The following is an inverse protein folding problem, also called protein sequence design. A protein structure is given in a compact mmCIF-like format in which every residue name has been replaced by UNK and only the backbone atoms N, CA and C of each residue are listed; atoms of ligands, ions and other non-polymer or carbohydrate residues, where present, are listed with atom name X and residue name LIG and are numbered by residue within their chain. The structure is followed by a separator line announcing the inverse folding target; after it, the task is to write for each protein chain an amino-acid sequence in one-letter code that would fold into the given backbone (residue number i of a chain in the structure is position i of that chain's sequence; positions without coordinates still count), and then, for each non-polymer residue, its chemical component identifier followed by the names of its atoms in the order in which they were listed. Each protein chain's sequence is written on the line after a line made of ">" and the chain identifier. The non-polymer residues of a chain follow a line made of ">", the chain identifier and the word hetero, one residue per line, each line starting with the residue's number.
data_IF_879552515524
#
_entry.id   IF_879552515524
#
_cell.length_a   1.000
_cell.length_b   1.000
_cell.length_c   1.000
_cell.angle_alpha   90.00
_cell.angle_beta   90.00
_cell.angle_gamma   90.00
#
_symmetry.space_group_name_H-M   'P 1'
#
loop_
_entity.id
_entity.type
_entity.pdbx_description
1 polymer ?
#
# COMPACT_ATOMS: atom_id res chain seq x y z
N UNK A 1 1.66 -38.07 2.41
CA UNK A 1 1.57 -38.27 3.73
C UNK A 1 3.20 -37.05 4.19
N UNK A 2 2.73 -36.07 4.84
CA UNK A 2 3.74 -34.90 5.25
C UNK A 2 4.44 -36.30 6.63
N UNK A 3 5.71 -35.02 6.98
CA UNK A 3 6.77 -35.60 7.97
C UNK A 3 6.98 -34.25 8.64
N UNK A 4 7.28 -34.83 9.34
CA UNK A 4 7.98 -33.44 10.92
C UNK A 4 8.95 -34.85 11.37
N UNK A 5 10.23 -34.06 11.47
CA UNK A 5 11.03 -34.08 12.31
C UNK A 5 11.72 -33.05 13.27
N UNK A 6 12.32 -33.33 14.80
CA UNK A 6 12.35 -32.68 15.58
C UNK A 6 13.40 -33.10 16.15
N UNK A 7 14.91 -32.30 15.81
CA UNK A 7 15.86 -32.40 17.03
C UNK A 7 16.47 -31.76 18.15
N UNK A 8 15.86 -32.27 19.19
CA UNK A 8 15.77 -31.83 20.27
C UNK A 8 17.07 -31.59 20.89
N UNK A 9 17.51 -30.31 21.60
CA UNK A 9 18.69 -30.26 22.87
C UNK A 9 18.33 -30.30 24.06
N UNK A 10 17.47 -29.79 24.83
CA UNK A 10 16.58 -29.88 25.73
C UNK A 10 14.77 -29.41 26.06
N UNK A 11 14.45 -30.31 26.48
CA UNK A 11 12.95 -29.97 27.44
C UNK A 11 12.87 -30.09 29.08
N UNK A 12 12.80 -29.09 29.36
CA UNK A 12 12.17 -28.75 30.79
C UNK A 12 10.94 -28.48 31.30
N UNK A 13 10.28 -29.52 31.00
CA UNK A 13 8.99 -29.47 31.11
C UNK A 13 7.78 -28.90 32.41
N UNK A 14 8.84 -28.65 33.45
CA UNK A 14 8.81 -28.10 34.87
C UNK A 14 9.11 -26.38 34.35
N UNK A 15 10.17 -26.05 33.96
CA UNK A 15 10.16 -24.95 34.07
C UNK A 15 9.33 -24.44 32.34
N UNK A 16 8.69 -25.31 31.70
CA UNK A 16 7.84 -24.65 30.15
C UNK A 16 8.86 -24.08 29.09
N UNK A 17 10.53 -24.59 29.15
CA UNK A 17 11.88 -24.29 28.64
C UNK A 17 12.30 -25.71 27.12
N UNK A 18 11.62 -25.36 26.13
CA UNK A 18 12.17 -26.06 25.23
C UNK A 18 13.50 -25.46 24.41
N UNK A 19 14.26 -26.09 24.18
CA UNK A 19 15.60 -26.01 23.55
C UNK A 19 15.75 -26.84 22.03
N UNK A 20 15.40 -26.02 20.84
CA UNK A 20 15.34 -27.48 19.57
C UNK A 20 16.49 -26.75 18.42
N UNK A 21 17.35 -27.77 18.08
CA UNK A 21 18.56 -27.58 17.23
C UNK A 21 17.79 -27.44 15.48
N UNK A 22 16.81 -28.33 15.30
CA UNK A 22 16.26 -28.13 13.50
C UNK A 22 14.48 -29.20 14.31
N UNK A 23 13.67 -27.86 13.49
CA UNK A 23 12.32 -28.75 13.22
C UNK A 23 12.89 -28.42 11.12
N UNK A 24 12.00 -29.96 10.79
CA UNK A 24 11.96 -29.54 9.65
C UNK A 24 10.24 -30.45 9.56
N UNK A 25 9.94 -29.55 8.38
CA UNK A 25 8.46 -30.24 8.01
C UNK A 25 8.17 -30.51 6.91
N UNK A 26 7.87 -31.60 6.48
CA UNK A 26 7.69 -31.52 5.07
C UNK A 26 6.54 -31.92 4.58
N UNK A 27 5.48 -31.33 3.76
CA UNK A 27 3.82 -31.12 3.34
C UNK A 27 3.18 -30.90 4.51
N UNK A 28 3.71 -29.87 5.42
CA UNK A 28 2.70 -29.62 6.59
C UNK A 28 1.81 -29.15 5.79
N UNK A 29 0.59 -29.34 6.70
CA UNK A 29 -1.00 -28.76 6.10
C UNK A 29 -1.72 -27.89 7.12
N UNK A 30 -1.99 -27.00 7.50
CA UNK A 30 -2.51 -25.78 8.59
C UNK A 30 -4.00 -25.55 7.93
N UNK A 31 -4.94 -26.03 8.75
CA UNK A 31 -6.56 -25.15 8.42
C UNK A 31 -6.70 -24.53 9.84
N UNK A 32 -7.03 -23.09 9.31
CA UNK A 32 -7.88 -22.46 10.30
C UNK A 32 -9.56 -22.43 9.15
N UNK A 33 -10.58 -22.32 10.35
CA UNK A 33 -12.13 -22.14 10.08
C UNK A 33 -12.42 -21.40 10.90
N UNK A 34 -12.68 -20.41 10.67
CA UNK A 34 -13.82 -19.20 11.21
C UNK A 34 -14.36 -19.06 11.08
N UNK A 35 -16.09 -19.74 12.33
CA UNK A 35 -17.25 -19.79 11.86
C UNK A 35 -17.61 -18.27 13.08
N UNK A 36 -19.30 -18.43 12.17
CA UNK A 36 -19.96 -17.42 13.44
C UNK A 36 -20.52 -18.04 14.37
N UNK A 37 -19.74 -17.40 15.88
CA UNK A 37 -19.97 -17.96 17.19
C UNK A 37 -22.14 -17.56 17.15
N UNK A 38 -22.28 -18.45 17.34
CA UNK A 38 -24.21 -18.65 17.62
C UNK A 38 -24.08 -18.04 19.25
N UNK A 39 -23.13 -17.15 19.71
CA UNK A 39 -23.33 -16.87 21.08
C UNK A 39 -23.73 -15.23 21.22
N UNK A 40 -24.54 -14.94 21.76
CA UNK A 40 -25.52 -13.74 21.85
C UNK A 40 -24.75 -12.59 22.46
N UNK A 41 -24.68 -11.75 21.36
CA UNK A 41 -24.02 -10.37 21.88
C UNK A 41 -23.92 -9.62 22.81
N UNK A 42 -25.27 -10.04 23.24
CA UNK A 42 -25.34 -9.64 25.12
C UNK A 42 -24.05 -10.67 25.82
N UNK A 43 -23.62 -11.59 25.93
CA UNK A 43 -22.43 -12.17 26.64
C UNK A 43 -21.16 -12.30 26.37
N UNK A 44 -20.94 -11.43 24.74
CA UNK A 44 -19.75 -11.52 24.49
C UNK A 44 -19.33 -10.09 25.02
N UNK A 45 -17.61 -10.72 25.68
CA UNK A 45 -17.22 -9.71 26.32
C UNK A 45 -17.10 -8.44 25.42
N UNK A 46 -17.09 -7.50 25.87
CA UNK A 46 -17.42 -6.05 25.39
C UNK A 46 -15.81 -5.81 25.00
N UNK A 47 -15.25 -5.10 23.73
CA UNK A 47 -13.94 -4.79 23.35
C UNK A 47 -13.87 -3.52 24.16
N UNK A 48 -13.30 -3.13 25.24
CA UNK A 48 -12.50 -2.05 25.89
C UNK A 48 -11.16 -1.35 25.05
N UNK A 49 -11.41 -0.65 24.39
CA UNK A 49 -10.20 0.71 23.75
C UNK A 49 -9.19 0.82 24.74
N UNK A 50 -9.26 1.08 25.96
CA UNK A 50 -8.49 1.17 26.60
C UNK A 50 -7.70 0.33 27.94
N UNK A 51 -8.10 -0.90 27.42
CA UNK A 51 -7.64 -2.53 28.09
C UNK A 51 -6.08 -2.77 27.43
N UNK A 52 -5.07 -2.39 28.84
CA UNK A 52 -4.05 -2.70 28.19
C UNK A 52 -3.74 -4.21 29.08
N UNK A 53 -3.82 -5.05 28.04
CA UNK A 53 -3.03 -6.32 28.40
C UNK A 53 -2.11 -6.49 29.10
N UNK A 54 -2.21 -6.83 30.36
CA UNK A 54 -1.13 -6.95 31.27
C UNK A 54 -1.00 -8.41 32.03
N UNK A 55 -1.29 -9.40 31.07
CA UNK A 55 -1.61 -11.15 31.02
C UNK A 55 -0.64 -11.37 29.56
N UNK A 56 -0.06 -12.41 29.84
CA UNK A 56 0.40 -12.84 28.39
C UNK A 56 -0.11 -13.36 27.47
N UNK A 57 -0.84 -12.20 27.02
CA UNK A 57 -1.60 -12.92 25.78
C UNK A 57 -1.68 -13.86 24.70
N UNK A 58 -0.36 -14.08 24.17
CA UNK A 58 -0.05 -14.98 23.21
C UNK A 58 0.28 -16.69 23.87
N UNK A 59 1.01 -16.16 25.36
CA UNK A 59 1.77 -16.74 25.66
C UNK A 59 1.43 -17.09 27.55
N UNK A 60 0.16 -17.75 28.09
CA UNK A 60 -0.63 -18.04 29.30
C UNK A 60 0.45 -18.70 30.11
N UNK A 61 1.10 -19.27 29.60
CA UNK A 61 2.01 -20.59 30.15
C UNK A 61 3.10 -20.21 30.21
N UNK A 62 3.89 -18.96 30.08
CA UNK A 62 5.42 -18.60 30.31
C UNK A 62 6.45 -19.64 29.84
N UNK A 63 5.82 -19.84 28.52
CA UNK A 63 6.33 -21.16 27.59
C UNK A 63 7.52 -20.64 26.96
N UNK A 64 8.67 -20.82 26.99
CA UNK A 64 9.99 -20.10 26.32
C UNK A 64 10.54 -21.32 25.39
N UNK A 65 10.51 -20.66 24.22
CA UNK A 65 10.82 -21.39 23.43
C UNK A 65 12.03 -21.30 22.42
N UNK A 66 12.94 -21.88 21.92
CA UNK A 66 14.00 -21.40 21.64
C UNK A 66 14.57 -22.73 20.56
N UNK A 67 14.19 -22.14 18.86
CA UNK A 67 14.68 -22.99 18.01
C UNK A 67 15.39 -22.20 16.86
N UNK A 68 17.11 -23.53 16.11
CA UNK A 68 17.92 -22.60 16.10
C UNK A 68 17.28 -22.67 14.39
N UNK A 69 16.72 -23.59 14.05
CA UNK A 69 16.53 -23.67 12.77
C UNK A 69 14.71 -24.49 12.28
N UNK A 70 14.18 -23.53 11.74
CA UNK A 70 12.95 -24.19 10.99
C UNK A 70 12.79 -24.95 9.59
N UNK A 71 12.61 -25.55 9.15
CA UNK A 71 12.53 -25.60 7.49
C UNK A 71 11.24 -26.23 7.24
N UNK A 72 10.94 -25.56 6.41
CA UNK A 72 9.56 -25.59 5.61
C UNK A 72 9.57 -26.19 3.92
N UNK A 73 8.74 -27.24 3.96
CA UNK A 73 8.79 -27.57 2.02
C UNK A 73 7.87 -27.89 2.40
N UNK A 74 7.28 -27.37 0.70
CA UNK A 74 5.80 -27.49 0.30
C UNK A 74 4.27 -27.64 1.43
N UNK A 75 4.52 -26.87 2.17
CA UNK A 75 3.65 -25.98 2.99
C UNK A 75 2.37 -25.83 2.41
N UNK A 76 1.15 -26.27 3.42
CA UNK A 76 0.06 -25.52 2.96
C UNK A 76 -0.51 -24.76 4.10
N UNK A 77 -1.04 -23.64 3.95
CA UNK A 77 -2.22 -23.32 5.45
C UNK A 77 -3.79 -22.37 4.44
N UNK A 78 -4.62 -22.49 5.14
CA UNK A 78 -5.62 -22.35 4.71
C UNK A 78 -6.39 -21.54 5.77
N UNK A 79 -6.64 -20.37 5.59
CA UNK A 79 -8.05 -19.42 6.39
C UNK A 79 -9.47 -19.51 5.70
N UNK A 80 -10.20 -19.65 6.19
CA UNK A 80 -11.58 -19.97 5.70
C UNK A 80 -12.45 -19.62 6.81
N UNK A 81 -12.77 -18.08 6.36
CA UNK A 81 -14.02 -17.21 7.13
C UNK A 81 -14.89 -17.60 6.04
N UNK A 82 -16.04 -17.53 7.15
CA UNK A 82 -17.82 -17.88 6.70
C UNK A 82 -18.08 -19.19 5.05
N UNK A 83 -19.15 -18.81 4.83
CA UNK A 83 -19.96 -20.13 4.25
C UNK A 83 -19.74 -20.06 2.48
N UNK A 84 -19.34 -18.37 2.44
CA UNK A 84 -19.17 -17.82 0.95
C UNK A 84 -18.16 -18.84 0.02
N UNK A 85 -18.57 -18.05 -1.27
CA UNK A 85 -17.38 -18.93 -2.33
C UNK A 85 -16.21 -18.06 -2.48
N UNK A 86 -15.49 -18.18 -2.92
CA UNK A 86 -14.05 -17.67 -2.68
C UNK A 86 -14.24 -16.58 -3.96
N UNK A 87 -13.92 -15.11 -4.38
CA UNK A 87 -13.46 -14.45 -5.27
C UNK A 87 -12.30 -14.78 -6.26
N UNK A 88 -12.41 -14.26 -7.58
CA UNK A 88 -10.86 -14.73 -8.08
C UNK A 88 -9.96 -14.13 -7.31
N UNK A 89 -10.13 -12.86 -7.10
CA UNK A 89 -8.31 -11.79 -6.22
C UNK A 89 -8.37 -12.57 -4.80
N UNK A 90 -8.03 -11.50 -4.57
CA UNK A 90 -7.35 -12.06 -2.77
C UNK A 90 -8.55 -11.73 -2.09
N UNK A 91 -8.79 -12.98 -1.51
CA UNK A 91 -10.06 -12.85 -0.61
C UNK A 91 -9.54 -13.14 0.81
N UNK A 92 -9.51 -12.12 1.68
CA UNK A 92 -9.31 -12.05 3.25
C UNK A 92 -9.99 -13.18 3.88
N UNK A 93 -10.95 -13.70 3.23
CA UNK A 93 -11.99 -14.76 3.79
C UNK A 93 -12.16 -16.17 3.47
N UNK A 94 -11.15 -16.10 2.15
CA UNK A 94 -10.41 -17.12 1.79
C UNK A 94 -9.26 -17.71 1.53
N UNK A 95 -8.16 -17.58 2.27
CA UNK A 95 -6.86 -17.15 2.24
C UNK A 95 -6.55 -18.81 2.18
N UNK A 96 -5.93 -18.82 0.82
CA UNK A 96 -5.23 -20.66 0.78
C UNK A 96 -3.94 -20.51 0.01
N UNK A 97 -2.95 -20.76 0.82
CA UNK A 97 -1.85 -20.52 0.77
C UNK A 97 -1.19 -22.03 0.14
N UNK A 98 -0.42 -22.05 -1.03
CA UNK A 98 0.47 -23.61 -1.63
C UNK A 98 1.76 -23.06 -1.49
N UNK A 99 2.78 -24.21 -1.44
CA UNK A 99 3.89 -24.07 -1.92
C UNK A 99 4.39 -23.23 -0.69
N UNK A 100 4.50 -23.07 0.02
CA UNK A 100 4.74 -22.42 1.41
C UNK A 100 6.75 -23.26 1.21
N UNK A 101 7.33 -22.98 1.15
CA UNK A 101 8.58 -23.16 1.35
C UNK A 101 9.51 -22.34 2.52
N UNK A 102 10.25 -22.25 3.38
CA UNK A 102 11.60 -21.62 4.04
C UNK A 102 12.09 -21.87 4.60
N UNK A 103 12.84 -20.74 5.51
CA UNK A 103 13.88 -20.85 6.47
C UNK A 103 13.67 -20.15 7.49
N UNK A 104 13.21 -20.44 9.27
CA UNK A 104 13.72 -19.58 10.13
C UNK A 104 14.15 -19.76 10.94
N UNK A 105 15.48 -18.73 11.30
CA UNK A 105 16.55 -19.29 11.83
C UNK A 105 16.32 -18.25 13.09
N UNK A 106 17.14 -18.90 14.16
CA UNK A 106 16.88 -18.28 15.48
C UNK A 106 15.60 -17.96 15.90
N UNK A 107 14.41 -18.55 15.66
CA UNK A 107 12.91 -18.46 16.44
C UNK A 107 13.83 -18.87 17.90
N UNK A 108 12.98 -17.37 18.32
CA UNK A 108 12.39 -17.11 20.12
C UNK A 108 11.46 -17.30 20.33
N UNK A 109 10.63 -17.37 21.34
CA UNK A 109 9.18 -17.62 21.41
C UNK A 109 9.38 -17.10 23.15
N UNK A 110 9.42 -15.78 23.78
CA UNK A 110 9.68 -15.70 25.13
C UNK A 110 8.51 -14.60 25.42
N UNK A 111 7.92 -14.77 26.89
CA UNK A 111 6.75 -14.07 27.19
C UNK A 111 5.84 -13.76 25.78
N UNK A 112 5.33 -12.75 25.79
CA UNK A 112 4.35 -12.79 24.13
C UNK A 112 5.34 -12.30 23.15
N UNK A 113 6.56 -11.98 23.15
CA UNK A 113 7.49 -11.73 21.95
C UNK A 113 8.10 -12.80 20.79
N UNK A 114 7.83 -13.16 19.75
CA UNK A 114 8.23 -13.58 18.71
C UNK A 114 9.31 -13.44 17.79
N UNK A 115 10.05 -13.64 17.97
CA UNK A 115 11.55 -13.25 16.84
C UNK A 115 12.16 -14.47 16.19
N UNK A 116 12.60 -13.83 14.60
CA UNK A 116 13.32 -15.07 13.58
C UNK A 116 13.75 -14.22 12.74
N UNK A 117 14.57 -14.74 11.81
CA UNK A 117 15.31 -14.18 10.64
C UNK A 117 14.52 -14.79 9.62
N UNK A 118 13.56 -14.58 9.09
CA UNK A 118 12.62 -15.31 8.03
C UNK A 118 13.39 -15.40 6.77
N UNK A 119 13.17 -16.29 6.15
CA UNK A 119 13.11 -15.81 4.33
C UNK A 119 12.55 -17.07 4.02
N UNK A 120 11.03 -16.83 3.34
CA UNK A 120 10.02 -17.48 2.83
C UNK A 120 9.06 -17.30 1.42
N UNK A 121 8.75 -18.62 0.73
CA UNK A 121 8.01 -18.30 -0.20
C UNK A 121 6.60 -19.15 -0.51
N UNK A 122 5.45 -18.67 -1.04
CA UNK A 122 4.37 -18.76 -0.93
C UNK A 122 3.48 -17.94 -2.27
N UNK A 123 2.23 -19.21 -2.66
CA UNK A 123 1.55 -18.61 -3.30
C UNK A 123 0.21 -18.67 -2.66
N UNK A 124 -0.61 -17.75 -3.22
CA UNK A 124 -2.00 -17.50 -2.40
C UNK A 124 -3.04 -18.27 -4.21
N UNK A 125 -4.55 -19.12 -3.76
CA UNK A 125 -5.10 -18.78 -4.65
C UNK A 125 -5.37 -18.29 -5.74
N UNK A 126 -5.25 -16.72 -5.40
CA UNK A 126 -5.98 -15.64 -6.51
C UNK A 126 -4.66 -15.79 -7.63
N UNK A 127 -3.33 -16.61 -7.14
CA UNK A 127 -2.62 -16.40 -8.39
C UNK A 127 -1.13 -15.31 -8.09
N UNK A 128 -1.41 -14.70 -6.47
CA UNK A 128 -0.80 -13.68 -5.92
C UNK A 128 0.68 -14.85 -5.35
N UNK A 129 1.63 -14.38 -5.75
CA UNK A 129 2.80 -15.42 -5.79
C UNK A 129 3.97 -14.54 -4.81
N UNK A 130 4.48 -14.28 -3.66
CA UNK A 130 5.28 -14.34 -2.66
C UNK A 130 6.70 -14.98 -3.14
N UNK A 131 7.51 -14.52 -4.12
CA UNK A 131 8.68 -14.90 -4.40
C UNK A 131 10.06 -15.48 -3.09
N UNK A 132 9.63 -14.32 -2.64
CA UNK A 132 10.62 -14.12 -1.36
C UNK A 132 10.04 -12.96 -0.65
N UNK A 133 10.26 -13.25 0.99
CA UNK A 133 9.80 -12.79 1.85
C UNK A 133 11.13 -12.68 3.26
N UNK A 134 12.40 -11.93 3.12
CA UNK A 134 13.32 -12.00 4.34
C UNK A 134 13.21 -11.27 4.52
N UNK A 135 13.52 -10.95 6.05
CA UNK A 135 13.18 -10.18 7.00
C UNK A 135 13.56 -10.92 8.40
N UNK A 136 14.17 -9.71 9.73
CA UNK A 136 14.20 -9.75 10.62
C UNK A 136 12.57 -9.41 11.37
N UNK A 137 11.91 -10.85 11.65
CA UNK A 137 10.56 -10.68 12.16
C UNK A 137 10.85 -10.45 13.59
N UNK A 138 10.05 -9.73 13.40
CA UNK A 138 9.02 -10.07 15.25
C UNK A 138 7.24 -9.66 15.30
N UNK A 139 7.27 -10.26 16.37
CA UNK A 139 5.35 -10.40 16.64
C UNK A 139 4.94 -10.26 17.95
N UNK A 140 4.51 -9.42 18.62
CA UNK A 140 4.22 -9.49 19.91
C UNK A 140 2.34 -8.79 19.07
N UNK A 141 1.60 -8.85 20.93
CA UNK A 141 0.40 -8.73 21.29
C UNK A 141 -0.04 -7.21 20.33
N UNK A 142 1.09 -6.39 19.70
CA UNK A 142 0.78 -4.73 19.82
C UNK A 142 1.32 -4.25 18.33
N UNK A 143 2.90 -5.34 17.73
CA UNK A 143 2.96 -5.34 16.85
C UNK A 143 3.60 -6.59 15.61
N UNK A 144 3.57 -6.02 14.09
CA UNK A 144 4.49 -7.11 13.46
C UNK A 144 4.84 -6.38 12.34
N UNK A 145 6.20 -6.85 12.98
CA UNK A 145 7.54 -6.49 12.06
C UNK A 145 8.84 -6.70 11.46
N UNK A 146 8.81 -6.24 10.14
CA UNK A 146 9.49 -6.83 9.15
C UNK A 146 10.59 -6.07 9.01
N UNK A 147 11.47 -5.98 9.73
CA UNK A 147 12.98 -5.36 9.63
C UNK A 147 13.96 -5.63 8.68
N UNK A 148 14.36 -5.31 8.21
CA UNK A 148 15.80 -5.47 6.80
C UNK A 148 14.82 -6.30 5.75
N UNK A 149 13.79 -5.58 5.66
CA UNK A 149 12.67 -6.30 4.39
C UNK A 149 13.14 -6.27 2.59
N UNK A 150 12.99 -7.40 2.49
CA UNK A 150 13.19 -7.97 0.96
C UNK A 150 12.23 -8.65 0.49
N UNK A 151 11.12 -7.91 -0.27
CA UNK A 151 10.07 -8.84 -0.43
C UNK A 151 10.11 -8.60 -2.05
N UNK A 152 9.56 -10.02 -2.42
CA UNK A 152 9.76 -9.72 -3.88
C UNK A 152 8.54 -10.51 -4.39
N UNK A 153 7.38 -10.60 -5.26
CA UNK A 153 6.17 -10.75 -5.64
C UNK A 153 6.14 -10.98 -6.96
N UNK A 154 5.40 -11.06 -7.57
CA UNK A 154 5.22 -11.44 -9.45
C UNK A 154 5.96 -10.59 -10.42
N UNK A 155 5.40 -9.39 -9.73
CA UNK A 155 6.49 -7.95 -10.25
C UNK A 155 7.18 -6.96 -9.86
N UNK A 156 6.94 -7.35 -8.67
CA UNK A 156 7.42 -6.17 -7.35
C UNK A 156 8.43 -6.51 -6.68
N UNK A 157 8.89 -5.01 -6.38
CA UNK A 157 10.11 -5.70 -4.89
C UNK A 157 10.41 -4.24 -3.58
N UNK A 158 9.93 -4.42 -2.82
CA UNK A 158 9.50 -3.49 -1.30
C UNK A 158 10.89 -4.16 -0.70
N UNK A 159 11.32 -3.14 -0.06
CA UNK A 159 12.30 -3.03 1.61
C UNK A 159 12.66 -1.38 1.24
N UNK A 160 13.00 -0.90 2.78
CA UNK A 160 14.32 -1.87 3.13
C UNK A 160 13.26 -1.95 4.89
N UNK A 161 11.29 -1.48 4.97
CA UNK A 161 10.92 -2.27 6.46
C UNK A 161 9.62 -1.25 6.05
N UNK A 162 9.16 -3.00 6.92
CA UNK A 162 7.57 -2.61 6.76
C UNK A 162 7.06 -3.14 8.59
N UNK A 163 5.66 -2.21 8.60
CA UNK A 163 5.43 -3.10 10.46
C UNK A 163 3.72 -2.62 10.35
N UNK A 164 2.93 -3.45 11.37
CA UNK A 164 1.87 -3.08 11.41
C UNK A 164 1.69 -3.03 12.91
N UNK A 165 1.07 -2.25 13.28
CA UNK A 165 0.64 -1.56 14.40
C UNK A 165 -0.86 -1.74 14.85
N UNK A 166 -1.16 -2.44 15.93
CA UNK A 166 -3.00 -2.57 16.29
C UNK A 166 -2.60 -2.69 17.82
N UNK A 167 -3.60 -2.49 18.37
CA UNK A 167 -4.43 -2.70 19.59
C UNK A 167 -3.75 -4.18 20.43
N UNK A 168 -5.13 -4.67 19.64
CA UNK A 168 -5.73 -6.37 19.64
C UNK A 168 -5.63 -6.93 18.49
N UNK A 169 -4.71 -7.76 18.13
CA UNK A 169 -4.00 -8.61 17.04
C UNK A 169 -5.71 -9.25 16.36
N UNK A 170 -6.68 -9.80 17.60
CA UNK A 170 -7.67 -10.79 17.09
C UNK A 170 -8.78 -9.62 16.33
N UNK A 171 -8.78 -8.59 17.36
CA UNK A 171 -10.30 -7.99 17.18
C UNK A 171 -9.63 -6.70 15.61
N UNK A 172 -8.21 -6.02 15.58
CA UNK A 172 -8.54 -5.36 14.86
C UNK A 172 -7.62 -5.40 13.81
N UNK A 173 -7.34 -6.60 13.36
CA UNK A 173 -7.19 -7.44 11.49
C UNK A 173 -8.59 -7.52 11.29
N UNK A 174 -9.82 -8.21 12.06
CA UNK A 174 -11.07 -8.08 11.53
C UNK A 174 -11.52 -6.42 10.97
N UNK A 175 -10.92 -5.67 11.31
CA UNK A 175 -11.26 -3.94 10.85
C UNK A 175 -9.93 -3.35 10.17
N UNK A 176 -8.86 -4.33 9.53
CA UNK A 176 -7.61 -4.06 8.95
C UNK A 176 -7.53 -2.72 8.31
N UNK A 177 -8.87 -2.34 7.60
CA UNK A 177 -8.80 -0.71 7.11
C UNK A 177 -9.03 0.58 7.47
N UNK A 178 -9.39 0.21 9.05
CA UNK A 178 -9.70 1.16 9.69
C UNK A 178 -8.63 0.80 11.51
N UNK A 179 -8.42 -0.05 11.45
CA UNK A 179 -7.64 -0.20 12.80
C UNK A 179 -6.02 -0.57 12.84
N UNK A 180 -5.77 -1.36 11.65
CA UNK A 180 -4.05 -0.92 11.23
C UNK A 180 -3.39 0.03 11.24
N UNK A 181 -2.48 0.31 11.72
CA UNK A 181 -1.10 1.30 11.65
C UNK A 181 -0.66 0.67 11.02
N UNK A 182 -0.25 0.73 9.55
CA UNK A 182 1.01 0.69 8.90
C UNK A 182 2.04 1.81 8.53
N UNK A 183 3.48 0.79 9.01
CA UNK A 183 4.82 1.76 8.93
C UNK A 183 5.39 1.13 7.76
N UNK A 184 5.52 2.11 6.96
CA UNK A 184 6.63 1.57 5.74
C UNK A 184 8.11 2.24 5.76
N UNK A 185 9.18 2.00 5.35
CA UNK A 185 10.15 3.00 4.37
C UNK A 185 11.04 2.23 3.81
N UNK A 186 10.22 2.68 2.53
CA UNK A 186 10.08 2.47 1.00
C UNK A 186 11.67 2.74 0.47
N UNK A 187 12.84 2.19 -0.17
CA UNK A 187 13.96 2.98 -0.99
C UNK A 187 13.94 2.17 -1.65
N UNK A 188 13.86 3.01 -3.17
CA UNK A 188 14.16 1.88 -4.82
C UNK A 188 13.27 0.78 -4.14
N UNK A 189 12.11 0.72 -4.17
CA UNK A 189 10.91 0.39 -4.70
C UNK A 189 10.92 0.05 -5.70
N UNK A 190 10.41 -1.31 -6.25
CA UNK A 190 9.90 -1.67 -7.38
C UNK A 190 8.20 -2.02 -7.78
N UNK A 191 7.22 -1.06 -8.07
CA UNK A 191 5.71 -1.60 -7.70
C UNK A 191 5.10 -1.72 -8.71
N UNK A 192 4.62 -2.84 -9.01
CA UNK A 192 4.12 -3.57 -10.33
C UNK A 192 2.26 -3.46 -10.03
N UNK A 193 1.48 -2.55 -11.27
CA UNK A 193 -0.21 -2.09 -10.84
C UNK A 193 -0.44 -3.24 -11.14
N UNK A 194 -0.03 -4.56 -11.56
CA UNK A 194 -0.89 -5.67 -11.47
C UNK A 194 -0.47 -6.89 -9.66
N UNK A 195 0.31 -6.58 -9.47
CA UNK A 195 0.12 -6.83 -8.16
C UNK A 195 -0.58 -6.36 -7.32
N UNK A 196 -0.71 -5.06 -7.03
CA UNK A 196 -1.20 -4.27 -6.48
C UNK A 196 -2.67 -4.58 -7.00
N UNK A 197 -2.63 -5.18 -7.72
CA UNK A 197 -4.32 -5.03 -8.43
C UNK A 197 -4.93 -6.28 -7.87
N UNK A 198 -4.17 -7.34 -7.20
CA UNK A 198 -4.88 -8.70 -6.33
C UNK A 198 -5.70 -7.91 -4.93
N UNK A 199 -5.06 -6.36 -5.09
CA UNK A 199 -5.93 -6.29 -3.39
C UNK A 199 -6.89 -4.61 -4.17
N UNK A 200 -6.26 -4.25 -5.30
CA UNK A 200 -6.94 -3.02 -5.40
C UNK A 200 -7.63 -3.17 -7.21
N UNK A 201 -8.47 -3.61 -7.58
CA UNK A 201 -9.04 -4.31 -9.14
C UNK A 201 -9.06 -2.96 -9.89
N UNK A 202 -9.28 -1.79 -9.28
CA UNK A 202 -9.50 -0.54 -10.26
C UNK A 202 -8.06 -0.29 -11.12
N UNK A 203 -7.10 -0.95 -10.46
CA UNK A 203 -6.04 -0.21 -11.36
C UNK A 203 -5.14 -2.11 -12.08
N UNK A 204 -5.60 -2.95 -12.26
CA UNK A 204 -6.29 -3.77 -13.11
C UNK A 204 -5.45 -3.15 -15.02
N UNK A 205 -5.98 -2.40 -15.01
CA UNK A 205 -5.53 -2.14 -16.65
C UNK A 205 -4.36 -1.37 -16.74
N UNK A 206 -4.01 -0.88 -15.35
CA UNK A 206 -3.09 0.35 -15.69
C UNK A 206 -2.08 -0.08 -16.16
N UNK A 207 -0.96 -2.16 -15.69
CA UNK A 207 -0.47 -2.26 -16.30
C UNK A 207 1.70 -1.66 -16.26
N UNK A 208 1.48 -0.78 -15.46
CA UNK A 208 2.85 -0.04 -15.34
C UNK A 208 3.72 -0.46 -13.48
N UNK A 209 4.74 -0.20 -13.92
CA UNK A 209 5.75 0.03 -13.17
C UNK A 209 6.19 1.08 -12.55
N UNK A 210 6.24 1.36 -11.27
CA UNK A 210 6.60 2.78 -10.53
C UNK A 210 7.56 1.78 -9.41
N UNK A 211 9.11 2.80 -9.69
CA UNK A 211 9.96 3.08 -8.58
C UNK A 211 9.41 3.92 -7.71
N UNK A 212 9.17 3.94 -6.10
CA UNK A 212 8.81 4.25 -5.29
C UNK A 212 10.33 4.55 -3.90
N UNK A 213 9.87 5.51 -3.27
CA UNK A 213 10.62 5.80 -2.45
C UNK A 213 9.94 6.77 -1.35
N UNK A 214 9.61 6.11 -0.02
CA UNK A 214 8.96 7.17 0.88
C UNK A 214 8.80 6.26 2.30
N UNK A 215 8.52 7.47 3.39
CA UNK A 215 8.44 7.19 4.72
C UNK A 215 6.40 7.35 4.97
N UNK A 216 5.66 6.06 4.77
CA UNK A 216 4.58 5.80 4.89
C UNK A 216 4.06 5.33 6.23
N UNK A 217 3.05 6.30 6.97
CA UNK A 217 2.33 5.93 8.17
C UNK A 217 0.91 6.35 8.23
N UNK A 218 0.05 5.38 8.50
CA UNK A 218 -0.97 5.47 8.76
C UNK A 218 -2.35 4.42 8.56
N UNK A 219 -3.49 3.87 8.15
CA UNK A 219 -4.66 3.30 8.38
C UNK A 219 -4.64 3.31 6.66
N UNK A 220 -5.61 2.60 6.34
CA UNK A 220 -5.81 2.29 4.61
C UNK A 220 -6.60 3.47 4.78
N UNK A 221 -7.51 4.11 5.63
CA UNK A 221 -8.59 4.97 5.50
C UNK A 221 -8.09 6.59 6.21
N UNK A 222 -7.06 6.35 6.46
CA UNK A 222 -6.02 7.96 6.57
C UNK A 222 -4.49 7.59 6.90
N UNK A 223 -3.95 7.98 6.15
CA UNK A 223 -2.06 7.89 5.77
C UNK A 223 -1.63 9.09 5.29
N UNK A 224 -0.27 9.14 6.13
CA UNK A 224 0.82 10.01 5.09
C UNK A 224 2.18 9.46 4.98
N UNK A 225 2.83 10.05 3.41
CA UNK A 225 3.79 9.75 3.00
C UNK A 225 4.46 11.07 2.97
N UNK A 226 6.04 10.54 3.81
CA UNK A 226 6.94 11.84 3.94
C UNK A 226 8.01 11.33 2.65
N UNK A 227 8.60 12.30 2.27
CA UNK A 227 10.02 12.10 1.50
C UNK A 227 9.24 11.34 0.04
N UNK A 228 8.15 10.86 0.01
CA UNK A 228 7.79 10.57 -1.56
C UNK A 228 8.30 10.83 -2.90
N UNK A 229 8.86 9.73 -3.71
CA UNK A 229 9.57 10.31 -4.83
C UNK A 229 8.87 8.87 -5.62
N UNK A 230 8.87 9.11 -6.40
CA UNK A 230 7.68 8.11 -7.23
C UNK A 230 8.61 8.56 -8.77
N UNK A 231 8.84 7.72 -9.61
CA UNK A 231 9.20 7.96 -10.77
C UNK A 231 8.20 6.36 -12.05
N UNK A 232 7.99 6.78 -13.09
CA UNK A 232 6.95 5.93 -13.76
C UNK A 232 6.88 6.23 -15.62
N UNK A 233 6.15 5.63 -16.16
CA UNK A 233 6.27 5.84 -17.19
C UNK A 233 7.11 6.18 -18.35
N UNK A 234 7.22 7.12 -19.36
CA UNK A 234 8.63 7.33 -20.09
C UNK A 234 9.15 8.33 -19.43
N UNK A 235 9.35 9.08 -18.27
CA UNK A 235 10.15 9.74 -17.82
C UNK A 235 9.32 10.43 -16.79
N UNK A 236 8.43 10.28 -15.96
CA UNK A 236 7.28 11.37 -15.50
C UNK A 236 8.49 10.79 -13.92
N UNK A 237 8.33 11.62 -12.86
CA UNK A 237 8.78 12.15 -11.13
C UNK A 237 7.76 12.77 -10.80
N UNK A 238 7.03 12.38 -9.55
CA UNK A 238 6.46 12.68 -8.54
C UNK A 238 7.57 12.82 -6.88
N UNK A 239 8.00 14.24 -6.57
CA UNK A 239 8.57 14.32 -5.19
C UNK A 239 7.61 15.35 -4.49
N UNK A 240 7.42 14.64 -3.10
CA UNK A 240 6.87 15.47 -2.26
C UNK A 240 6.26 14.95 -0.69
N UNK A 241 5.21 15.63 -0.07
CA UNK A 241 4.24 14.85 0.65
C UNK A 241 2.76 14.35 0.45
N UNK A 242 2.36 13.37 0.58
CA UNK A 242 1.16 12.82 0.35
C UNK A 242 0.52 12.57 1.74
N UNK A 243 -0.88 13.03 2.31
CA UNK A 243 -1.97 12.76 2.74
C UNK A 243 -3.00 12.08 1.90
N UNK A 244 -3.63 11.22 2.30
CA UNK A 244 -4.96 10.67 1.97
C UNK A 244 -5.68 10.42 3.26
N UNK A 245 -6.87 10.70 3.08
CA UNK A 245 -8.27 10.54 4.25
C UNK A 245 -9.40 9.95 3.34
N UNK A 246 -10.33 9.17 3.65
CA UNK A 246 -11.17 8.55 3.09
C UNK A 246 -11.01 7.63 1.75
N UNK A 247 -9.94 6.37 1.77
CA UNK A 247 -9.88 5.36 0.96
C UNK A 247 -11.01 4.38 1.87
N UNK A 248 -11.12 3.01 0.96
CA UNK A 248 -10.94 2.54 -0.48
C UNK A 248 -11.74 3.74 -1.07
N UNK A 249 -12.68 4.52 -0.63
CA UNK A 249 -13.86 5.20 -2.37
C UNK A 249 -12.45 6.39 -2.42
N UNK A 250 -12.24 6.13 -3.57
CA UNK A 250 -11.20 7.60 -4.18
C UNK A 250 -11.89 8.45 -4.50
N UNK A 251 -13.06 8.29 -4.67
CA UNK A 251 -14.03 9.84 -5.26
C UNK A 251 -14.18 10.54 -4.34
N UNK A 252 -14.09 9.91 -3.12
CA UNK A 252 -14.56 11.12 -1.70
C UNK A 252 -13.23 11.16 -0.93
N UNK A 253 -12.50 10.58 -1.39
CA UNK A 253 -11.30 10.64 -0.62
C UNK A 253 -10.49 12.10 -0.58
N UNK A 254 -9.83 12.67 0.59
CA UNK A 254 -9.34 14.27 0.87
C UNK A 254 -7.73 13.59 0.51
N UNK A 255 -7.18 14.44 -0.62
CA UNK A 255 -5.88 14.30 -0.86
C UNK A 255 -5.09 15.33 -0.49
N UNK A 256 -4.31 15.77 0.21
CA UNK A 256 -3.52 16.63 0.08
C UNK A 256 -2.04 16.59 -0.45
N UNK A 257 -1.50 16.94 -1.17
CA UNK A 257 -0.08 16.86 -1.64
C UNK A 257 0.68 18.28 -1.80
N UNK A 258 1.79 18.33 -1.03
CA UNK A 258 2.68 19.46 -0.47
C UNK A 258 4.00 19.24 -0.87
N UNK A 259 4.89 20.66 -1.27
CA UNK A 259 6.04 20.48 -1.58
C UNK A 259 6.35 19.83 -2.40
N UNK A 260 5.07 19.76 -3.75
CA UNK A 260 4.99 18.94 -4.50
C UNK A 260 5.67 19.11 -5.58
N UNK A 261 6.74 18.34 -6.19
CA UNK A 261 7.34 18.81 -7.67
C UNK A 261 7.03 17.40 -8.78
N UNK A 262 5.94 18.07 -9.82
CA UNK A 262 5.65 16.78 -10.74
C UNK A 262 6.49 17.05 -11.98
N UNK A 263 6.97 16.00 -12.62
CA UNK A 263 7.22 16.15 -14.07
C UNK A 263 6.82 15.16 -14.22
N UNK A 264 5.98 15.49 -16.09
CA UNK A 264 5.43 15.36 -16.82
C UNK A 264 5.66 15.11 -18.26
N UNK A 265 4.90 14.70 -19.37
CA UNK A 265 4.19 15.04 -20.57
C UNK A 265 3.46 14.51 -20.95
N UNK A 266 2.80 14.69 -22.60
CA UNK A 266 1.65 14.07 -22.88
C UNK A 266 1.12 13.00 -22.40
N UNK A 267 2.52 12.35 -22.92
CA UNK A 267 2.18 10.35 -23.42
C UNK A 267 2.12 9.66 -22.23
N UNK A 268 2.83 10.14 -20.92
CA UNK A 268 2.58 9.57 -19.78
C UNK A 268 1.13 10.53 -18.67
N UNK A 269 1.06 11.24 -19.24
CA UNK A 269 -0.80 11.84 -18.85
C UNK A 269 -1.82 10.87 -19.36
N UNK A 270 -1.94 10.16 -20.64
CA UNK A 270 -2.51 9.33 -21.49
C UNK A 270 -2.88 8.23 -19.83
N UNK A 271 -2.50 8.21 -19.37
CA UNK A 271 -2.70 7.24 -17.67
C UNK A 271 -4.12 7.74 -17.83
N UNK A 272 -4.41 8.86 -17.72
CA UNK A 272 -5.76 9.38 -17.25
C UNK A 272 -6.84 9.51 -18.40
N UNK A 273 -7.56 8.16 -18.29
CA UNK A 273 -8.74 8.30 -19.65
C UNK A 273 -9.34 9.45 -20.23
N UNK A 274 -9.75 10.52 -18.82
CA UNK A 274 -10.56 11.63 -19.58
C UNK A 274 -9.35 12.45 -20.41
N UNK A 275 -8.03 12.77 -20.51
CA UNK A 275 -7.09 13.45 -21.37
C UNK A 275 -6.63 12.33 -22.74
N UNK A 276 -7.44 11.42 -23.07
CA UNK A 276 -6.75 10.46 -24.18
C UNK A 276 -6.81 11.30 -25.64
N UNK A 277 -8.38 11.68 -25.39
CA UNK A 277 -9.35 11.93 -26.65
C UNK A 277 -9.36 13.48 -26.53
N UNK A 278 -8.33 14.48 -26.30
CA UNK A 278 -8.45 15.89 -26.07
C UNK A 278 -7.97 16.21 -27.57
N UNK A 279 -7.99 16.96 -28.45
CA UNK A 279 -7.36 17.47 -29.25
C UNK A 279 -6.99 18.47 -29.17
N UNK A 280 -7.70 19.61 -28.34
CA UNK A 280 -7.46 20.97 -28.29
C UNK A 280 -8.06 21.31 -26.63
N UNK A 281 -7.08 21.73 -25.82
CA UNK A 281 -6.05 22.02 -26.34
C UNK A 281 -4.81 21.28 -26.89
N UNK A 282 -4.00 21.69 -27.19
CA UNK A 282 -2.64 20.88 -27.72
C UNK A 282 -2.12 20.58 -26.68
N UNK A 283 -1.95 19.15 -25.97
CA UNK A 283 -1.22 18.99 -24.87
C UNK A 283 -0.11 18.42 -24.86
N UNK A 284 0.03 18.36 -26.02
CA UNK A 284 1.12 17.61 -26.49
C UNK A 284 2.35 18.71 -27.12
N UNK A 285 2.09 19.73 -27.26
CA UNK A 285 2.58 20.86 -27.37
C UNK A 285 3.57 21.62 -26.23
N UNK A 286 2.97 21.01 -25.19
CA UNK A 286 3.58 21.52 -23.49
C UNK A 286 4.67 20.69 -23.71
N UNK A 287 4.89 19.48 -24.25
CA UNK A 287 6.11 18.73 -24.39
C UNK A 287 7.10 18.28 -22.93
N UNK A 288 7.98 18.58 -22.34
CA UNK A 288 8.34 18.94 -20.85
C UNK A 288 7.44 19.43 -19.92
N UNK A 289 6.74 18.74 -19.38
CA UNK A 289 6.05 19.45 -18.01
C UNK A 289 6.97 19.52 -16.54
N UNK A 290 6.85 21.02 -16.11
CA UNK A 290 7.35 20.48 -14.51
C UNK A 290 6.37 21.89 -13.64
N UNK A 291 5.50 20.63 -12.57
CA UNK A 291 4.85 21.69 -12.16
C UNK A 291 5.09 21.89 -10.55
N UNK A 292 5.76 22.96 -9.71
CA UNK A 292 5.80 23.39 -8.70
C UNK A 292 4.73 23.68 -7.76
N UNK A 293 4.30 22.89 -6.55
CA UNK A 293 2.98 23.65 -5.69
C UNK A 293 2.42 22.68 -5.27
N UNK A 294 0.91 23.06 -4.99
CA UNK A 294 0.36 22.05 -4.11
C UNK A 294 -1.28 21.55 -4.33
N UNK A 295 -1.78 19.98 -3.85
CA UNK A 295 -3.40 19.83 -4.48
C UNK A 295 -3.82 19.62 -3.01
N UNK A 296 -5.42 20.17 -3.36
CA UNK A 296 -5.93 19.53 -1.73
C UNK A 296 -7.27 19.83 -2.29
N UNK A 297 -7.27 18.37 -2.06
CA UNK A 297 -8.91 18.17 -2.35
C UNK A 297 -9.35 16.63 -2.50
N UNK A 298 -10.68 16.62 -3.62
CA UNK A 298 -10.59 14.99 -3.90
C UNK A 298 -10.77 15.00 -5.36
N UNK A 299 -10.06 14.10 -6.62
CA UNK A 299 -9.97 13.85 -7.78
C UNK A 299 -11.33 14.51 -8.78
N UNK A 300 -12.36 14.98 -8.03
CA UNK A 300 -13.09 15.72 -9.05
C UNK A 300 -13.49 16.88 -8.19
N UNK A 301 -12.79 17.97 -7.14
CA UNK A 301 -13.21 19.02 -6.31
C UNK A 301 -11.69 19.17 -5.69
N UNK A 302 -11.24 20.21 -6.19
CA UNK A 302 -10.16 20.42 -5.75
C UNK A 302 -9.51 21.86 -5.82
N UNK A 303 -8.51 22.35 -5.21
CA UNK A 303 -7.65 23.33 -5.22
C UNK A 303 -6.01 23.18 -5.62
N UNK A 304 -5.82 23.52 -6.87
CA UNK A 304 -4.18 24.01 -6.96
C UNK A 304 -3.30 25.08 -6.70
N UNK A 305 -2.10 25.18 -5.88
CA UNK A 305 -1.81 26.52 -6.08
C UNK A 305 -0.29 26.04 -6.84
N UNK A 306 0.58 27.36 -7.55
CA UNK A 306 1.96 26.56 -8.18
C UNK A 306 2.15 27.16 -9.34
N UNK A 307 3.19 27.22 -9.67
CA UNK A 307 4.02 27.25 -11.26
C UNK A 307 4.56 25.96 -11.72
N UNK A 308 3.67 26.25 -12.99
CA UNK A 308 3.43 25.07 -14.22
C UNK A 308 4.43 25.80 -15.36
N UNK A 309 5.43 25.26 -15.86
CA UNK A 309 6.98 25.51 -16.60
C UNK A 309 6.61 23.84 -18.07
N UNK A 310 6.68 24.90 -19.15
CA UNK A 310 6.46 23.72 -19.86
C UNK A 310 7.27 24.84 -21.33
N UNK A 311 7.47 24.10 -22.47
CA UNK A 311 8.20 24.64 -23.62
C UNK A 311 6.84 25.69 -24.58
N UNK A 312 5.78 25.46 -24.01
CA UNK A 312 5.07 26.89 -24.73
C UNK A 312 5.19 27.55 -23.15
N UNK A 313 5.97 27.80 -22.35
CA UNK A 313 5.96 28.94 -21.82
C UNK A 313 5.73 28.53 -20.21
N UNK A 314 5.81 29.77 -19.22
CA UNK A 314 5.41 29.25 -17.96
C UNK A 314 3.55 29.79 -17.03
N UNK A 315 2.77 29.12 -16.53
CA UNK A 315 1.51 29.65 -15.78
C UNK A 315 1.73 29.51 -14.15
N UNK A 316 1.89 30.19 -14.15
CA UNK A 316 1.70 30.57 -11.91
C UNK A 316 -0.14 30.40 -11.86
N UNK A 317 -0.87 29.64 -11.57
CA UNK A 317 -2.08 29.59 -11.27
C UNK A 317 -2.04 29.16 -9.46
N UNK A 318 -3.45 29.82 -9.26
CA UNK A 318 -4.00 29.30 -8.15
C UNK A 318 -5.53 29.15 -7.93
N UNK A 319 -6.16 28.19 -8.63
CA UNK A 319 -6.84 27.77 -9.64
C UNK A 319 -8.05 26.17 -8.28
N UNK A 320 -9.67 26.33 -8.16
CA UNK A 320 -10.48 26.01 -7.78
C UNK A 320 -11.16 24.98 -9.08
N UNK A 321 -10.98 24.01 -9.58
CA UNK A 321 -11.51 22.77 -10.35
C UNK A 321 -12.48 22.02 -9.66
N UNK A 322 -14.07 21.71 -10.57
CA UNK A 322 -14.88 20.46 -9.72
C UNK A 322 -14.87 20.27 -10.90
N UNK A 323 -15.48 18.67 -11.08
CA UNK A 323 -15.37 18.49 -12.19
C UNK A 323 -16.77 16.88 -11.53
N UNK A 324 -18.25 17.21 -12.10
CA UNK A 324 -19.25 16.41 -11.79
C UNK A 324 -19.51 15.54 -12.29
N UNK A 325 -19.51 14.55 -11.78
CA UNK A 325 -20.45 13.24 -12.97
C UNK A 325 -21.07 13.53 -13.84
N UNK A 326 -21.81 14.43 -13.52
CA UNK A 326 -22.94 15.05 -14.40
C UNK A 326 -22.89 16.67 -14.93
N UNK A 327 -22.86 16.99 -15.73
CA UNK A 327 -22.65 18.50 -16.38
C UNK A 327 -21.20 18.87 -16.53
N UNK A 328 -21.06 20.21 -17.03
CA UNK A 328 -19.54 20.44 -17.56
C UNK A 328 -18.75 20.77 -16.15
N UNK A 329 -17.69 21.09 -16.37
CA UNK A 329 -16.56 20.88 -15.55
C UNK A 329 -16.64 22.60 -14.87
N UNK A 330 -16.14 22.82 -13.97
CA UNK A 330 -15.91 24.21 -13.30
C UNK A 330 -15.09 24.71 -13.00
N UNK A 331 -14.39 25.82 -13.29
CA UNK A 331 -12.61 26.39 -12.98
C UNK A 331 -12.83 27.92 -12.80
N UNK A 332 -12.82 28.11 -11.48
CA UNK A 332 -12.26 29.49 -11.08
C UNK A 332 -11.12 29.96 -10.21
N UNK A 333 -10.57 30.76 -10.76
CA UNK A 333 -9.38 31.19 -9.75
C UNK A 333 -8.62 32.40 -10.65
N UNK A 334 -6.74 32.70 -10.08
CA UNK A 334 -5.61 33.45 -10.91
C UNK A 334 -4.86 32.72 -11.38
N UNK A 335 -4.62 33.33 -13.01
CA UNK A 335 -3.77 33.03 -13.30
C UNK A 335 -2.86 34.15 -13.98
N UNK A 336 -1.72 33.44 -14.08
CA UNK A 336 -0.63 34.83 -14.56
C UNK A 336 0.44 34.19 -15.59
N UNK A 337 0.57 34.07 -16.60
CA UNK A 337 1.43 33.42 -17.45
C UNK A 337 3.05 34.49 -17.86
N UNK A 338 3.66 34.05 -18.39
CA UNK A 338 5.03 34.30 -18.83
C UNK A 338 5.40 33.88 -20.36
N UNK A 339 5.40 34.83 -21.38
CA UNK A 339 5.63 34.27 -22.59
C UNK A 339 4.90 32.94 -22.73
N UNK A 340 3.44 32.53 -22.95
CA UNK A 340 2.90 31.70 -22.96
C UNK A 340 2.38 31.75 -24.57
N UNK A 341 2.71 30.58 -25.54
CA UNK A 341 2.48 30.53 -26.65
C UNK A 341 0.92 29.44 -26.42
N UNK A 342 0.34 30.51 -26.29
CA UNK A 342 -1.21 30.29 -26.17
C UNK A 342 -1.74 29.87 -27.87
N UNK A 343 -1.58 30.80 -28.68
CA UNK A 343 -1.57 29.81 -30.26
C UNK A 343 -1.53 28.56 -30.35
N UNK A 344 -0.22 28.19 -30.07
CA UNK A 344 -0.03 27.13 -29.82
C UNK A 344 -0.62 25.84 -29.60
N UNK A 345 -0.92 26.45 -27.80
CA UNK A 345 -1.96 25.63 -27.16
C UNK A 345 -3.40 24.97 -27.49
N UNK A 346 -3.81 26.29 -28.01
CA UNK A 346 -5.37 26.25 -28.78
C UNK A 346 -5.57 26.02 -30.10
N UNK A 347 -4.07 25.59 -31.06
CA UNK A 347 -3.62 25.04 -32.28
C UNK A 347 -4.97 26.33 -33.09
N UNK A 348 -4.52 28.13 -32.79
CA UNK A 348 -5.18 28.98 -33.24
C UNK A 348 -3.72 30.14 -33.56
N UNK A 349 -3.36 29.98 -34.62
CA UNK A 349 -2.17 30.65 -35.57
C UNK A 349 -2.15 31.93 -35.52
N UNK A 350 -3.28 32.86 -35.62
CA UNK A 350 -3.37 34.11 -35.38
C UNK A 350 -3.24 34.58 -34.18
N UNK A 351 -2.88 33.87 -32.65
CA UNK A 351 -2.21 34.05 -31.04
C UNK A 351 -1.40 33.81 -31.20
N UNK A 352 -0.40 34.67 -30.80
CA UNK A 352 0.97 34.59 -30.35
C UNK A 352 1.38 34.75 -28.72
N UNK A 353 2.64 34.81 -28.20
CA UNK A 353 3.19 34.83 -27.02
C UNK A 353 1.81 35.81 -26.24
N UNK A 354 1.94 35.57 -24.65
CA UNK A 354 1.00 36.20 -24.05
C UNK A 354 1.48 35.97 -22.77
N UNK A 355 1.91 37.22 -21.87
CA UNK A 355 1.95 37.74 -20.64
C UNK A 355 0.34 38.01 -20.15
N UNK A 356 0.07 37.31 -19.39
CA UNK A 356 -1.46 37.72 -19.10
C UNK A 356 -1.59 37.69 -17.07
N UNK A 357 -2.16 38.50 -16.60
CA UNK A 357 -2.25 38.24 -15.22
C UNK A 357 -3.93 38.36 -14.73
N UNK A 358 -4.66 37.56 -14.52
CA UNK A 358 -6.28 37.71 -14.37
C UNK A 358 -7.18 36.93 -13.52
N UNK A 359 -8.21 37.45 -13.51
CA UNK A 359 -9.19 35.87 -12.65
C UNK A 359 -9.69 35.10 -14.12
N UNK A 360 -9.85 33.95 -13.70
CA UNK A 360 -10.47 32.59 -14.36
C UNK A 360 -11.91 32.73 -13.80
N UNK A 361 -13.03 32.21 -14.36
CA UNK A 361 -14.58 32.05 -14.30
C UNK A 361 -14.96 31.43 -15.46
N UNK A 362 -15.03 29.88 -15.19
CA UNK A 362 -15.67 29.37 -16.53
C UNK A 362 -16.16 28.28 -16.12
N UNK A 363 -17.03 27.85 -16.70
CA UNK A 363 -17.46 26.00 -17.25
C UNK A 363 -17.02 25.48 -18.68
N UNK A 364 -16.90 24.13 -18.91
CA UNK A 364 -16.29 23.74 -19.97
C UNK A 364 -16.12 21.79 -20.09
#
# INVERSE_FOLDING_TARGET
>A
LGGVLVDVERMDFSKAIFQINEIALEKPYFKLLEMDGLRPDSLRKKYDPNFKDTAMYFNAGDIAVHVQRIKIKDGQVWIEANEGRPIQLFDPEHIRLSRLNGNINGFHFVKDTMRANIDLSVKDRSGFELKKLQARFRFTPQIMELGNLNLQTNKSKLGSYYAMKYRDFNHDFGEYVTDVTMVANFKEAKVHSDDVAYFAPELSDLHKMVDLSGNFNGTVTNFQVKNLSARGGTGSTLVGELSMKGLPDINTTNIIFSNGTIQTNYFDLGIIPSLKDIAVPNLAALGKIIYRGSFKGTINNFVTDGLLSSALGAVKSNISMTFPKKGEPTYTGDIETTRFQIGKFLDYAQLGLVDFKGKIDGSG
#
